data_IF_812345144644
#
_entry.id   IF_812345144644
#
_cell.length_a   1.000
_cell.length_b   1.000
_cell.length_c   1.000
_cell.angle_alpha   90.00
_cell.angle_beta   90.00
_cell.angle_gamma   90.00
#
_symmetry.space_group_name_H-M   'P 1'
#
loop_
_entity.id
_entity.type
_entity.pdbx_description
1 polymer ?
#
# COMPACT_ATOMS: atom_id res chain seq x y z
N UNK A 1 15.27 0.97 -14.01
CA UNK A 1 14.73 0.22 -12.70
C UNK A 1 12.82 0.03 -13.77
N UNK A 2 12.67 -1.44 -13.95
CA UNK A 2 11.61 -2.46 -14.11
C UNK A 2 10.62 -1.82 -13.31
N UNK A 3 9.47 -1.95 -13.49
CA UNK A 3 7.89 -1.50 -12.27
C UNK A 3 8.42 -2.53 -11.23
N UNK A 4 8.57 -3.30 -11.04
CA UNK A 4 9.50 -4.36 -9.95
C UNK A 4 10.15 -3.54 -8.89
N UNK A 5 11.55 -3.01 -9.68
CA UNK A 5 12.39 -2.27 -8.48
C UNK A 5 12.00 -1.44 -8.50
N UNK A 6 10.96 -0.63 -8.53
CA UNK A 6 9.82 0.62 -8.73
C UNK A 6 9.15 0.21 -7.16
N UNK A 7 8.34 -0.55 -7.26
CA UNK A 7 7.41 -1.21 -6.09
C UNK A 7 8.39 -1.49 -4.89
N UNK A 8 9.34 -2.06 -5.53
CA UNK A 8 10.13 -2.23 -4.00
C UNK A 8 10.99 -0.97 -3.58
N UNK A 9 11.80 -0.33 -4.34
CA UNK A 9 12.16 1.31 -3.90
C UNK A 9 10.45 1.85 -2.97
N UNK A 10 9.80 1.88 -3.21
CA UNK A 10 8.50 2.57 -2.54
C UNK A 10 7.97 1.37 -1.45
N UNK A 11 7.66 0.39 -1.15
CA UNK A 11 8.07 -0.36 -0.11
C UNK A 11 8.79 0.81 0.90
N UNK A 12 10.18 0.40 -0.03
CA UNK A 12 10.94 0.55 1.25
C UNK A 12 11.28 2.28 1.93
N UNK A 13 11.22 2.82 1.28
CA UNK A 13 10.80 4.39 1.70
C UNK A 13 9.66 4.33 2.62
N UNK A 14 8.66 3.77 2.30
CA UNK A 14 7.66 3.38 2.86
C UNK A 14 7.81 2.69 4.43
N UNK A 15 8.31 2.01 4.31
CA UNK A 15 8.85 1.60 5.43
C UNK A 15 9.91 2.33 6.53
N UNK A 16 11.18 2.78 5.94
CA UNK A 16 12.24 3.32 6.47
C UNK A 16 11.14 4.90 7.38
N UNK A 17 10.36 5.53 6.64
CA UNK A 17 9.86 7.10 7.22
C UNK A 17 8.38 6.80 8.00
N UNK A 18 7.51 5.99 7.80
CA UNK A 18 6.44 5.70 8.32
C UNK A 18 6.24 4.57 9.18
N UNK A 19 7.25 3.67 9.54
CA UNK A 19 7.44 2.61 10.37
C UNK A 19 5.56 1.34 10.13
N UNK A 20 4.94 1.59 8.72
CA UNK A 20 3.96 0.68 8.84
C UNK A 20 3.88 -0.69 9.63
N UNK A 21 2.78 -1.92 10.23
CA UNK A 21 2.44 -2.75 10.56
C UNK A 21 2.52 -3.78 8.97
N UNK A 22 1.70 -3.48 8.03
CA UNK A 22 1.81 -4.06 7.16
C UNK A 22 1.73 -3.52 5.94
N UNK A 23 2.53 -3.84 4.66
CA UNK A 23 1.69 -3.46 3.19
C UNK A 23 1.55 -4.41 2.29
N UNK A 24 0.32 -4.40 1.55
CA UNK A 24 -0.30 -5.24 1.13
C UNK A 24 -0.09 -4.70 -0.46
N UNK A 25 0.43 -5.34 -1.36
CA UNK A 25 0.14 -5.21 -3.07
C UNK A 25 -1.30 -5.74 -3.82
N UNK A 26 -1.96 -4.69 -4.22
CA UNK A 26 -3.08 -5.22 -4.78
C UNK A 26 -3.09 -4.71 -5.67
N UNK A 27 -4.32 -5.33 -6.87
CA UNK A 27 -4.77 -4.43 -7.89
C UNK A 27 -3.60 -5.49 -9.41
N UNK A 28 -3.29 -4.79 -10.22
CA UNK A 28 -2.80 -5.16 -11.55
C UNK A 28 -1.73 -6.10 -11.48
N UNK A 29 -0.47 -4.71 -10.53
CA UNK A 29 0.87 -5.46 -10.14
C UNK A 29 0.19 -6.71 -9.53
N UNK A 30 0.03 -6.94 -8.36
CA UNK A 30 -0.42 -7.56 -7.50
C UNK A 30 -0.70 -9.77 -8.07
N UNK A 31 -1.83 -9.22 -9.85
CA UNK A 31 -2.11 -10.29 -10.28
C UNK A 31 -0.66 -10.64 -11.31
N UNK A 32 0.27 -9.69 -11.58
CA UNK A 32 1.40 -10.17 -12.32
C UNK A 32 0.83 -9.35 -13.96
N UNK A 33 -0.38 -8.68 -13.82
CA UNK A 33 -1.20 -8.20 -15.61
C UNK A 33 -0.56 -6.97 -15.35
N UNK A 34 0.17 -6.37 -14.54
CA UNK A 34 0.63 -4.56 -14.47
C UNK A 34 1.62 -4.08 -15.49
N UNK A 35 1.00 -3.51 -16.33
CA UNK A 35 2.39 -3.07 -17.59
C UNK A 35 2.85 -1.52 -16.70
N UNK A 36 3.40 -1.62 -17.85
CA UNK A 36 5.16 -0.13 -17.62
C UNK A 36 4.20 0.84 -17.19
N UNK A 37 2.97 1.27 -17.76
CA UNK A 37 2.22 2.57 -17.19
C UNK A 37 0.82 1.88 -16.17
N UNK A 38 1.08 1.02 -15.67
CA UNK A 38 -0.01 0.67 -14.55
C UNK A 38 0.37 0.93 -13.09
N UNK A 39 -0.42 1.70 -12.46
CA UNK A 39 -0.20 2.34 -11.21
C UNK A 39 -0.21 1.20 -10.38
N UNK A 40 0.71 1.32 -9.17
CA UNK A 40 1.17 0.15 -8.03
C UNK A 40 -0.20 0.72 -6.94
N UNK A 41 -0.76 -0.20 -6.81
CA UNK A 41 -1.82 0.21 -5.66
C UNK A 41 -1.36 -0.33 -4.30
N UNK A 42 -1.37 0.36 -3.60
CA UNK A 42 -0.86 -0.18 -2.26
C UNK A 42 -1.58 0.45 -0.80
N UNK A 43 -1.98 -0.68 -0.31
CA UNK A 43 -2.80 -0.70 1.14
C UNK A 43 -1.95 -1.05 2.54
N UNK A 44 -1.36 0.41 2.99
CA UNK A 44 -0.30 0.69 4.06
C UNK A 44 -1.35 0.69 5.51
N UNK A 45 -0.98 -0.57 6.24
CA UNK A 45 -1.93 -0.62 7.46
C UNK A 45 -0.60 0.14 8.64
N UNK A 46 -1.03 0.91 9.25
CA UNK A 46 -0.24 1.67 10.11
C UNK A 46 -1.53 2.28 11.78
N UNK A 47 -1.27 2.52 12.81
CA UNK A 47 -1.41 3.24 13.57
C UNK A 47 -1.06 4.60 13.20
N UNK A 48 -2.26 5.33 12.99
CA UNK A 48 -1.99 7.08 12.63
C UNK A 48 -2.92 7.77 14.00
N UNK A 49 -2.89 8.89 14.19
CA UNK A 49 -3.86 9.82 14.83
C UNK A 49 -3.95 10.81 13.54
N UNK A 50 -5.39 11.34 13.58
CA UNK A 50 -5.84 12.28 12.66
C UNK A 50 -6.14 11.78 11.17
N UNK A 51 -6.11 12.60 9.85
CA UNK A 51 -6.27 12.31 9.08
C UNK A 51 -5.77 11.11 8.24
N UNK A 52 -6.19 9.96 7.36
CA UNK A 52 -5.69 9.08 6.70
C UNK A 52 -5.45 9.98 5.62
N UNK A 53 -6.15 10.75 4.65
CA UNK A 53 -5.77 11.23 3.85
C UNK A 53 -4.64 12.14 3.82
N UNK A 54 -4.23 12.97 5.07
CA UNK A 54 -2.95 13.73 5.35
C UNK A 54 -1.57 12.53 5.46
N UNK A 55 -1.91 11.42 5.92
CA UNK A 55 -0.97 10.48 6.28
C UNK A 55 -0.58 9.97 4.45
N UNK A 56 -1.38 9.50 3.68
CA UNK A 56 -1.50 9.15 2.29
C UNK A 56 -0.72 10.33 1.41
N UNK A 57 -1.04 11.61 1.59
CA UNK A 57 -0.40 12.33 0.36
C UNK A 57 0.92 12.59 1.37
N UNK A 58 1.05 12.54 2.56
CA UNK A 58 2.87 12.71 3.54
C UNK A 58 3.86 11.26 2.34
N UNK A 59 2.72 10.12 2.59
CA UNK A 59 3.38 9.17 1.70
C UNK A 59 3.43 9.25 0.30
N UNK A 60 3.05 10.07 -0.45
CA UNK A 60 3.10 10.22 -1.88
C UNK A 60 4.32 11.31 -2.05
N UNK A 61 4.05 12.10 -1.40
CA UNK A 61 5.33 13.14 -1.37
C UNK A 61 6.97 12.30 -1.29
N UNK A 62 6.66 11.43 0.08
CA UNK A 62 8.08 10.69 0.07
C UNK A 62 8.04 9.52 -0.94
N UNK A 63 7.35 9.58 -1.49
CA UNK A 63 7.30 8.53 -2.89
C UNK A 63 7.88 9.25 -4.13
N UNK A 64 7.83 10.67 -3.89
CA UNK A 64 8.56 11.77 -5.13
C UNK A 64 9.71 11.28 -5.72
N UNK A 65 10.28 11.70 -7.41
CA UNK A 65 11.28 10.91 -7.96
C UNK A 65 10.88 9.11 -8.33
N UNK A 66 10.13 8.43 -7.76
CA UNK A 66 9.81 7.47 -8.39
C UNK A 66 9.06 7.04 -9.63
N UNK A 67 9.20 7.30 -11.07
CA UNK A 67 8.84 7.22 -12.10
C UNK A 67 7.67 6.21 -12.27
N UNK A 68 6.92 6.11 -11.42
CA UNK A 68 5.65 4.98 -11.87
C UNK A 68 4.30 5.55 -10.22
N UNK A 69 3.46 5.80 -10.83
CA UNK A 69 1.97 6.16 -10.03
C UNK A 69 2.14 5.24 -9.37
N UNK A 70 1.19 5.78 -8.30
CA UNK A 70 1.37 4.75 -7.46
C UNK A 70 -0.28 5.12 -6.63
N UNK A 71 -1.10 4.65 -6.13
CA UNK A 71 -2.23 4.92 -5.71
C UNK A 71 -2.39 4.32 -3.87
N UNK A 72 -2.02 4.92 -2.85
CA UNK A 72 -1.74 4.85 -1.44
C UNK A 72 -3.03 4.63 -0.68
N UNK A 73 -3.72 3.61 0.10
CA UNK A 73 -4.27 3.66 0.87
C UNK A 73 -3.73 3.32 2.49
N UNK A 74 -4.11 4.23 2.97
CA UNK A 74 -4.02 4.32 4.61
C UNK A 74 -5.46 3.64 5.70
N UNK A 75 -5.35 2.82 6.26
CA UNK A 75 -5.81 2.53 7.12
C UNK A 75 -5.17 1.98 8.61
N UNK A 76 -5.86 1.81 9.29
CA UNK A 76 -5.28 1.29 11.10
C UNK A 76 -5.82 -0.13 10.83
N UNK A 77 -5.24 -0.90 11.44
CA UNK A 77 -5.09 -2.22 11.91
C UNK A 77 -6.72 -2.06 12.80
N UNK A 78 -7.42 -0.87 13.43
CA UNK A 78 -9.07 -1.27 14.01
C UNK A 78 -9.57 -1.89 12.33
N UNK A 79 -9.36 -0.52 11.49
CA UNK A 79 -10.09 -0.51 10.47
C UNK A 79 -10.41 -2.00 9.56
N UNK A 80 -9.18 -2.19 9.75
CA UNK A 80 -8.77 -3.29 8.59
C UNK A 80 -9.35 -4.90 9.43
N UNK A 81 -9.66 -4.96 10.54
CA UNK A 81 -10.34 -5.53 11.11
C UNK A 81 -11.89 -5.12 11.20
N UNK A 82 -12.77 -4.48 11.38
CA UNK A 82 -13.44 -3.75 11.33
C UNK A 82 -14.08 -4.39 9.38
N UNK A 83 -13.40 -4.31 8.53
CA UNK A 83 -13.69 -4.28 7.25
C UNK A 83 -13.20 -5.41 6.27
N UNK A 84 -12.62 -5.71 7.03
CA UNK A 84 -11.65 -7.34 5.89
C UNK A 84 -13.10 -8.35 5.39
N UNK A 85 -14.02 -8.41 6.01
CA UNK A 85 -15.07 -9.41 5.76
C UNK A 85 -16.23 -8.62 4.92
N UNK A 86 -16.10 -7.27 4.87
CA UNK A 86 -17.39 -6.34 4.12
C UNK A 86 -17.09 -6.04 2.77
N UNK A 87 -17.71 -7.41 2.12
CA UNK A 87 -17.67 -7.33 0.44
C UNK A 87 -18.27 -5.99 0.20
N UNK A 88 -17.59 -5.24 -1.10
CA UNK A 88 -17.67 -3.98 -1.50
C UNK A 88 -16.84 -2.94 -0.91
N UNK A 89 -16.04 -3.26 -0.12
CA UNK A 89 -15.02 -2.09 0.19
C UNK A 89 -13.46 -2.96 -0.36
N UNK A 90 -12.71 -1.29 -0.26
CA UNK A 90 -11.16 -2.00 -0.74
C UNK A 90 -10.34 -2.72 -0.20
N UNK A 91 -11.04 -2.65 1.11
CA UNK A 91 -10.13 -3.92 2.25
C UNK A 91 -9.88 -5.24 1.73
N UNK A 92 -11.82 -5.57 1.48
CA UNK A 92 -11.96 -7.05 1.29
C UNK A 92 -10.61 -7.62 0.29
N UNK A 93 -11.27 -7.28 -0.98
CA UNK A 93 -10.28 -7.79 -2.07
C UNK A 93 -9.01 -7.52 -1.83
N UNK A 94 -8.49 -6.26 -1.29
CA UNK A 94 -7.01 -6.11 -1.00
C UNK A 94 -6.34 -6.99 -0.13
N UNK A 95 -7.33 -7.87 0.95
CA UNK A 95 -6.42 -8.60 2.06
C UNK A 95 -6.71 -9.67 1.28
N UNK A 96 -7.49 -10.60 -0.05
CA UNK A 96 -7.82 -11.67 -0.21
C UNK A 96 -6.93 -12.23 -1.58
N UNK A 97 -6.81 -10.91 -2.31
CA UNK A 97 -6.51 -11.12 -3.92
C UNK A 97 -4.67 -10.52 -3.30
N UNK A 98 -4.45 -9.83 -2.92
CA UNK A 98 -3.27 -8.89 -2.58
C UNK A 98 -2.57 -9.44 -1.93
N UNK A 99 -0.80 -9.36 -2.64
CA UNK A 99 -0.12 -9.68 -2.01
C UNK A 99 0.74 -9.22 -0.57
N UNK A 100 0.93 -8.99 0.64
CA UNK A 100 1.43 -9.17 1.32
C UNK A 100 3.13 -8.82 1.44
N UNK A 101 3.75 -7.62 1.05
CA UNK A 101 4.80 -7.23 0.25
C UNK A 101 5.55 -6.74 1.63
N UNK A 102 5.23 -6.49 2.84
CA UNK A 102 5.83 -6.26 4.08
C UNK A 102 4.65 -6.47 5.12
N UNK A 103 5.76 -6.71 5.92
CA UNK A 103 4.74 -7.23 7.30
C UNK A 103 5.74 -7.20 8.57
N UNK A 104 5.66 -6.48 9.73
CA UNK A 104 6.65 -6.05 10.84
C UNK A 104 6.45 -7.59 11.98
N UNK A 105 7.74 -7.90 12.21
CA UNK A 105 7.70 -8.96 12.63
C UNK A 105 7.67 -8.78 14.06
N UNK A 106 6.52 -9.87 14.98
CA UNK A 106 6.16 -9.08 16.29
C UNK A 106 7.24 -9.34 17.40
#
# INVERSE_FOLDING_TARGET
>A
MTAQEKIQEMIRRIVEKFDPEKIILFGSHARGEGGPDSDADLLVVMRLTGSRRKKAAEIHVALWGIALPADILVFTPEQIDKYKDIVGTIIYPALREGKVVYERAA
#
